data_IF_350782156860
#
_entry.id   IF_350782156860
#
_cell.length_a   1.000
_cell.length_b   1.000
_cell.length_c   1.000
_cell.angle_alpha   90.00
_cell.angle_beta   90.00
_cell.angle_gamma   90.00
#
_symmetry.space_group_name_H-M   'P 1'
#
loop_
_entity.id
_entity.type
_entity.pdbx_description
1 polymer ?
#
# COMPACT_ATOMS: atom_id res chain seq x y z
N UNK A 1 -14.53 36.48 -45.25
CA UNK A 1 -15.31 35.35 -44.52
C UNK A 1 -14.65 34.08 -44.51
N UNK A 2 -14.09 33.39 -45.26
CA UNK A 2 -13.39 32.34 -45.81
C UNK A 2 -12.16 32.22 -44.41
N UNK A 3 -11.50 33.38 -44.88
CA UNK A 3 -10.34 33.40 -44.19
C UNK A 3 -10.29 33.97 -42.46
N UNK A 4 -11.73 34.58 -41.83
CA UNK A 4 -11.63 34.36 -40.90
C UNK A 4 -12.19 32.66 -40.02
N UNK A 5 -12.83 31.94 -41.26
CA UNK A 5 -13.09 30.50 -40.52
C UNK A 5 -11.88 29.78 -40.24
N UNK A 6 -11.06 29.73 -41.79
CA UNK A 6 -9.45 29.15 -41.16
C UNK A 6 -9.18 29.55 -40.01
N UNK A 7 -8.79 30.60 -39.29
CA UNK A 7 -8.40 31.25 -38.12
C UNK A 7 -8.81 30.34 -37.26
N UNK A 8 -10.42 30.81 -37.26
CA UNK A 8 -11.52 30.05 -35.96
C UNK A 8 -10.90 28.68 -35.70
N UNK A 9 -11.00 27.87 -36.98
CA UNK A 9 -10.57 26.55 -37.09
C UNK A 9 -9.49 25.96 -36.56
N UNK A 10 -8.08 26.81 -36.66
CA UNK A 10 -6.68 26.93 -36.41
C UNK A 10 -7.08 27.04 -34.49
N UNK A 11 -7.15 28.19 -34.55
CA UNK A 11 -7.89 28.48 -33.14
C UNK A 11 -8.52 27.41 -31.87
N UNK A 12 -9.39 26.71 -32.16
CA UNK A 12 -10.25 25.76 -32.26
C UNK A 12 -9.71 24.44 -31.66
N UNK A 13 -8.67 23.77 -32.95
CA UNK A 13 -7.93 22.41 -32.63
C UNK A 13 -6.65 23.01 -31.87
N UNK A 14 -6.21 24.31 -31.37
CA UNK A 14 -4.74 24.37 -30.65
C UNK A 14 -5.72 24.36 -29.33
N UNK A 15 -6.86 25.26 -29.18
CA UNK A 15 -7.28 24.92 -27.80
C UNK A 15 -7.55 23.19 -27.46
N UNK A 16 -8.18 22.42 -28.64
CA UNK A 16 -8.49 21.36 -28.27
C UNK A 16 -7.09 20.37 -27.99
N UNK A 17 -5.97 20.82 -28.77
CA UNK A 17 -4.92 20.45 -28.60
C UNK A 17 -4.42 20.42 -27.53
N UNK A 18 -3.96 22.11 -26.67
CA UNK A 18 -3.84 22.26 -25.81
C UNK A 18 -4.48 21.50 -24.09
N UNK A 19 -5.68 21.25 -24.42
CA UNK A 19 -6.85 20.70 -23.51
C UNK A 19 -6.31 19.38 -23.31
N UNK A 20 -6.34 18.82 -24.59
CA UNK A 20 -5.66 17.58 -24.24
C UNK A 20 -4.22 16.73 -24.28
N UNK A 21 -3.52 17.44 -24.52
CA UNK A 21 -2.17 17.43 -23.38
C UNK A 21 -2.41 17.92 -21.83
N UNK A 22 -2.86 19.19 -21.48
CA UNK A 22 -2.91 19.36 -20.20
C UNK A 22 -3.81 17.99 -19.26
N UNK A 23 -4.64 17.64 -19.75
CA UNK A 23 -5.31 16.36 -19.49
C UNK A 23 -4.47 15.28 -18.75
N UNK A 24 -3.66 15.10 -20.20
CA UNK A 24 -2.63 13.80 -19.95
C UNK A 24 -1.83 14.32 -19.10
N UNK A 25 -0.99 15.58 -18.66
CA UNK A 25 -0.43 15.67 -17.97
C UNK A 25 -1.00 15.66 -16.24
N UNK A 26 -1.92 16.09 -16.24
CA UNK A 26 -2.73 15.58 -15.26
C UNK A 26 -3.06 14.80 -14.49
N UNK A 27 -3.69 13.60 -15.60
CA UNK A 27 -3.45 12.21 -15.31
C UNK A 27 -2.33 11.38 -15.17
N UNK A 28 -1.36 12.04 -15.52
CA UNK A 28 0.02 11.00 -15.59
C UNK A 28 1.17 11.98 -14.56
N UNK A 29 0.56 13.41 -14.07
CA UNK A 29 1.08 14.16 -12.61
C UNK A 29 2.08 13.00 -11.52
N UNK A 30 1.66 12.27 -11.46
CA UNK A 30 2.32 11.31 -9.77
C UNK A 30 3.65 10.85 -11.29
N UNK A 31 3.28 10.02 -11.94
CA UNK A 31 4.62 9.36 -13.10
C UNK A 31 5.74 10.66 -13.58
N UNK A 32 4.92 11.72 -13.80
CA UNK A 32 6.18 12.78 -14.15
C UNK A 32 6.85 13.18 -13.05
N UNK A 33 6.30 13.10 -11.58
CA UNK A 33 6.66 13.52 -10.49
C UNK A 33 8.13 12.68 -9.73
N UNK A 34 7.76 11.38 -10.45
CA UNK A 34 8.33 10.09 -10.22
C UNK A 34 9.70 10.28 -11.36
N UNK A 35 9.27 10.59 -12.74
CA UNK A 35 10.39 11.19 -13.41
C UNK A 35 11.12 12.04 -13.14
N UNK A 36 10.76 12.93 -12.65
CA UNK A 36 11.39 14.46 -12.30
C UNK A 36 12.59 14.05 -10.71
N UNK A 37 12.22 13.28 -10.38
CA UNK A 37 12.24 12.75 -8.86
C UNK A 37 13.82 11.73 -9.00
N UNK A 38 13.81 10.79 -10.15
CA UNK A 38 14.69 9.89 -10.90
C UNK A 38 15.59 10.18 -11.40
N UNK A 39 15.33 11.82 -11.93
CA UNK A 39 16.62 12.62 -12.68
C UNK A 39 16.75 13.51 -11.63
N UNK A 40 16.68 13.87 -10.73
CA UNK A 40 16.90 14.77 -9.17
C UNK A 40 17.93 13.58 -8.63
N UNK A 41 17.45 12.58 -8.43
CA UNK A 41 17.80 11.53 -7.05
C UNK A 41 19.10 10.47 -7.82
N UNK A 42 18.96 10.49 -9.20
CA UNK A 42 19.83 9.16 -10.22
C UNK A 42 20.77 8.97 -9.48
N UNK A 43 22.10 9.24 -8.53
CA UNK A 43 23.42 9.07 -7.95
C UNK A 43 22.69 8.44 -6.74
N UNK A 44 21.94 8.94 -6.13
CA UNK A 44 21.43 8.25 -4.82
C UNK A 44 20.49 7.10 -4.56
N UNK A 45 20.64 6.17 -3.41
CA UNK A 45 19.64 4.81 -3.29
C UNK A 45 18.46 5.65 -2.61
N UNK A 46 17.32 5.23 -3.14
CA UNK A 46 16.20 5.17 -2.44
C UNK A 46 15.49 3.87 -1.85
N UNK A 47 14.93 3.62 -0.88
CA UNK A 47 14.18 2.78 -0.35
C UNK A 47 13.02 3.05 -1.36
N UNK A 48 12.57 1.66 -1.09
CA UNK A 48 11.06 1.62 -1.16
C UNK A 48 10.09 -0.09 -0.57
N UNK A 49 9.34 0.36 -0.24
CA UNK A 49 8.54 -0.56 0.54
C UNK A 49 6.67 -0.24 -0.16
N UNK A 50 6.91 -1.52 -0.73
CA UNK A 50 5.38 -1.97 -1.21
C UNK A 50 4.71 -3.29 -0.66
N UNK A 51 3.52 -2.35 -0.30
CA UNK A 51 2.74 -3.32 0.74
C UNK A 51 1.20 -3.56 -0.09
N UNK A 52 0.60 -4.28 0.97
CA UNK A 52 -1.20 -4.33 0.13
C UNK A 52 -1.61 -4.11 2.00
N UNK A 53 -2.56 -3.59 2.33
CA UNK A 53 -3.37 -3.24 3.31
C UNK A 53 -5.27 -3.62 3.05
N UNK A 54 -5.65 -4.29 4.18
CA UNK A 54 -7.04 -4.90 4.16
C UNK A 54 -7.86 -3.34 5.25
N UNK A 55 -8.61 -2.85 3.90
CA UNK A 55 -10.06 -2.45 4.92
C UNK A 55 -11.35 -3.69 5.36
N UNK A 56 -11.10 -3.61 6.47
CA UNK A 56 -11.86 -4.84 6.83
C UNK A 56 -12.81 -3.91 8.36
N UNK A 57 -14.33 -3.74 8.11
CA UNK A 57 -14.84 -3.31 9.02
C UNK A 57 -16.23 -4.68 9.73
N UNK A 58 -16.35 -4.06 10.91
CA UNK A 58 -17.40 -4.95 11.71
C UNK A 58 -18.15 -3.35 12.69
N UNK A 59 -19.53 -3.39 12.16
CA UNK A 59 -20.28 -2.50 12.99
C UNK A 59 -19.80 -1.07 12.75
N UNK A 60 -19.49 -0.65 11.83
CA UNK A 60 -18.82 0.73 11.34
C UNK A 60 -17.24 0.91 12.00
N UNK A 61 -16.66 -0.05 12.86
CA UNK A 61 -15.55 0.14 13.14
C UNK A 61 -14.37 -0.59 12.54
N UNK A 62 -12.86 -0.64 12.03
CA UNK A 62 -12.02 -0.86 11.51
C UNK A 62 -11.35 -2.27 12.30
N UNK A 63 -10.93 -3.32 11.67
CA UNK A 63 -10.47 -4.12 12.30
C UNK A 63 -8.76 -3.58 12.21
N UNK A 64 -7.99 -3.69 13.53
CA UNK A 64 -6.73 -3.64 13.16
C UNK A 64 -6.06 -4.93 14.06
N UNK A 65 -4.71 -5.20 14.12
CA UNK A 65 -3.70 -6.30 14.03
C UNK A 65 -3.03 -5.46 15.24
N UNK A 66 -2.38 -6.30 15.96
CA UNK A 66 -0.88 -5.70 16.87
C UNK A 66 0.03 -6.03 15.75
N UNK A 67 1.03 -5.16 15.54
CA UNK A 67 2.16 -5.39 14.72
C UNK A 67 3.13 -6.42 15.55
N UNK A 68 3.87 -7.30 14.48
CA UNK A 68 4.95 -8.35 15.28
C UNK A 68 6.03 -7.93 15.14
N UNK A 69 6.50 -6.75 14.59
CA UNK A 69 7.73 -6.31 14.68
C UNK A 69 7.38 -4.68 15.45
N UNK A 70 6.65 -4.27 15.38
CA UNK A 70 6.93 -3.00 16.12
C UNK A 70 5.58 -2.84 17.15
N UNK A 71 5.71 -2.44 18.19
CA UNK A 71 4.61 -2.18 19.25
C UNK A 71 3.19 -1.65 18.55
N UNK A 72 2.83 -1.75 17.46
CA UNK A 72 1.64 -0.33 17.30
C UNK A 72 0.71 -1.15 16.22
N UNK A 73 -0.79 -0.90 17.00
CA UNK A 73 -1.56 -1.68 15.56
C UNK A 73 -1.47 -1.52 14.19
N UNK A 74 -2.26 -2.21 13.46
CA UNK A 74 -1.91 -1.85 12.09
C UNK A 74 -3.42 -2.34 11.46
N UNK A 75 -3.02 -2.22 10.10
CA UNK A 75 -4.71 -3.13 9.43
C UNK A 75 -3.93 -3.92 8.94
N UNK A 76 -4.75 -5.14 8.87
CA UNK A 76 -4.33 -6.66 8.35
C UNK A 76 -3.94 -6.16 6.60
N UNK A 77 -2.87 -7.13 6.77
CA UNK A 77 -1.72 -7.06 5.36
C UNK A 77 -0.54 -7.15 5.51
N UNK A 78 -0.04 -6.86 4.72
CA UNK A 78 1.89 -6.40 4.27
C UNK A 78 2.56 -6.50 3.04
N UNK A 79 3.73 -6.73 3.22
CA UNK A 79 5.20 -6.31 1.79
C UNK A 79 4.40 -7.37 1.07
N UNK A 80 4.12 -7.18 -0.25
CA UNK A 80 4.75 -7.56 -1.49
C UNK A 80 5.72 -8.51 -1.47
N UNK A 81 5.36 -9.67 -1.95
CA UNK A 81 6.77 -10.48 -2.48
C UNK A 81 7.31 -10.85 -3.93
N UNK A 82 8.41 -10.64 -3.93
CA UNK A 82 9.32 -11.32 -5.42
C UNK A 82 8.48 -12.54 -6.09
N UNK A 83 8.61 -12.93 -6.73
CA UNK A 83 8.61 -14.31 -7.42
C UNK A 83 9.97 -15.05 -8.00
N UNK A 84 10.52 -15.76 -8.02
CA UNK A 84 11.94 -16.12 -8.28
C UNK A 84 12.13 -15.68 -10.00
N UNK A 85 11.13 -15.56 -10.74
CA UNK A 85 10.94 -14.94 -12.48
C UNK A 85 11.71 -13.69 -12.55
N UNK A 86 11.32 -12.94 -11.15
CA UNK A 86 11.52 -11.35 -11.23
C UNK A 86 13.56 -11.90 -10.76
N UNK A 87 14.02 -12.09 -10.66
CA UNK A 87 15.59 -12.10 -10.83
C UNK A 87 16.49 -10.87 -11.74
N UNK A 88 15.96 -10.97 -13.05
CA UNK A 88 16.58 -10.38 -14.64
C UNK A 88 16.40 -8.72 -14.03
N UNK A 89 14.37 -8.67 -13.50
CA UNK A 89 14.55 -7.23 -13.40
C UNK A 89 15.13 -6.64 -12.37
N UNK A 90 15.44 -7.21 -11.38
CA UNK A 90 15.76 -7.07 -9.94
C UNK A 90 17.58 -6.79 -10.02
N UNK A 91 18.34 -7.71 -11.11
CA UNK A 91 19.02 -6.81 -11.29
C UNK A 91 19.59 -5.43 -12.39
N UNK A 92 18.50 -5.82 -13.43
CA UNK A 92 18.50 -4.26 -14.13
C UNK A 92 17.94 -3.28 -13.35
N UNK A 93 16.97 -3.17 -12.80
CA UNK A 93 17.33 -2.07 -11.50
C UNK A 93 18.08 -1.81 -10.32
N UNK A 94 19.15 -2.61 -10.14
CA UNK A 94 19.96 -2.95 -9.12
C UNK A 94 19.52 -2.55 -7.94
N UNK A 95 18.85 -3.65 -7.33
CA UNK A 95 17.67 -4.31 -6.47
C UNK A 95 18.90 -4.39 -5.27
N UNK A 96 18.69 -3.83 -4.20
CA UNK A 96 19.15 -4.80 -3.18
C UNK A 96 18.16 -4.53 -1.81
N UNK A 97 18.33 -5.56 -1.00
CA UNK A 97 17.66 -6.06 0.02
C UNK A 97 17.80 -4.64 0.94
N UNK A 98 16.92 -4.55 1.86
CA UNK A 98 16.91 -3.73 2.77
C UNK A 98 17.20 -4.68 3.93
N UNK A 99 18.17 -4.16 4.73
CA UNK A 99 19.11 -4.94 5.96
C UNK A 99 18.78 -3.96 7.28
N UNK A 100 17.89 -3.13 6.81
CA UNK A 100 18.22 -2.17 8.50
C UNK A 100 16.94 -2.63 9.05
N UNK A 101 15.80 -3.00 9.04
CA UNK A 101 14.54 -3.33 9.37
C UNK A 101 14.29 -5.09 10.29
N UNK A 102 13.87 -5.71 8.82
CA UNK A 102 13.70 -6.83 8.94
C UNK A 102 15.08 -8.20 8.44
N UNK A 103 15.17 -8.85 9.50
CA UNK A 103 16.50 -10.31 9.21
C UNK A 103 15.30 -11.37 9.85
N UNK A 104 15.49 -12.43 8.65
CA UNK A 104 14.66 -13.54 8.68
C UNK A 104 14.00 -13.96 7.45
N UNK A 105 14.06 -15.60 7.67
CA UNK A 105 13.33 -16.30 6.23
C UNK A 105 12.30 -15.63 5.95
N UNK A 106 11.14 -15.03 6.58
CA UNK A 106 9.89 -14.54 5.71
C UNK A 106 10.28 -13.25 5.06
N UNK A 107 11.33 -11.87 5.51
CA UNK A 107 12.07 -11.40 4.86
C UNK A 107 12.65 -10.97 3.52
N UNK A 108 13.37 -12.55 2.91
CA UNK A 108 13.75 -12.73 1.90
C UNK A 108 13.22 -12.15 0.46
N UNK A 109 12.21 -12.55 -0.02
CA UNK A 109 11.49 -11.91 -0.72
C UNK A 109 10.97 -10.50 -0.67
N UNK A 110 11.08 -9.94 0.21
CA UNK A 110 10.27 -9.05 0.32
C UNK A 110 9.92 -7.82 -0.73
N UNK A 111 9.38 -6.83 -1.24
CA UNK A 111 9.03 -5.82 -2.10
C UNK A 111 9.35 -4.50 -0.64
N UNK A 112 10.84 -4.67 -0.33
CA UNK A 112 11.18 -4.07 0.67
C UNK A 112 12.81 -4.14 0.35
N UNK A 113 13.26 -2.68 -0.63
CA UNK A 113 14.32 -2.87 -1.19
C UNK A 113 15.12 -1.42 -1.28
N UNK A 114 16.15 -1.59 -1.74
CA UNK A 114 16.47 -0.51 -1.83
C UNK A 114 17.46 -0.42 -3.70
N UNK A 115 16.79 1.02 -4.20
CA UNK A 115 17.18 0.88 -5.49
C UNK A 115 17.95 2.42 -6.00
N UNK A 116 18.95 2.62 -6.80
CA UNK A 116 19.09 3.68 -7.45
C UNK A 116 18.36 4.56 -8.09
N UNK A 117 18.19 5.65 -8.17
CA UNK A 117 16.82 6.73 -7.97
C UNK A 117 16.48 6.75 -9.76
N UNK A 118 17.77 6.97 -10.22
CA UNK A 118 17.31 6.21 -11.51
C UNK A 118 16.23 5.72 -12.33
N UNK A 119 16.06 4.68 -11.25
CA UNK A 119 15.74 3.44 -11.65
C UNK A 119 13.78 3.60 -11.08
N UNK A 120 13.54 4.38 -10.47
CA UNK A 120 12.37 4.43 -9.56
C UNK A 120 11.29 4.75 -10.53
N UNK A 121 11.15 5.06 -11.82
CA UNK A 121 9.86 4.71 -12.87
C UNK A 121 9.56 3.26 -13.54
N UNK A 122 11.07 3.11 -13.72
CA UNK A 122 11.23 1.66 -14.25
C UNK A 122 10.76 0.92 -12.94
N UNK A 123 10.94 0.88 -12.18
CA UNK A 123 10.35 -0.20 -11.03
C UNK A 123 9.04 0.06 -11.17
N UNK A 124 8.39 1.40 -10.70
CA UNK A 124 6.84 1.90 -10.57
C UNK A 124 6.04 1.27 -12.04
N UNK A 125 7.30 1.16 -13.13
CA UNK A 125 6.13 0.25 -14.27
C UNK A 125 6.26 -1.18 -14.09
N UNK A 126 7.66 -2.25 -13.93
CA UNK A 126 7.08 -3.30 -13.55
C UNK A 126 6.39 -3.40 -12.39
N UNK A 127 6.21 -3.02 -11.83
CA UNK A 127 5.22 -3.54 -10.32
C UNK A 127 3.81 -2.92 -11.05
N UNK A 128 3.65 -2.45 -11.86
CA UNK A 128 2.33 -2.16 -11.85
C UNK A 128 1.82 -3.26 -13.06
N UNK A 129 2.69 -3.55 -14.06
CA UNK A 129 2.91 -4.83 -14.74
C UNK A 129 2.29 -6.18 -13.96
N UNK A 130 2.66 -5.73 -12.70
CA UNK A 130 2.41 -7.53 -12.03
C UNK A 130 2.79 -8.59 -12.14
N UNK A 131 4.01 -8.47 -12.99
CA UNK A 131 4.47 -9.67 -13.67
C UNK A 131 6.23 -10.39 -12.83
N UNK A 132 6.23 -11.56 -12.01
CA UNK A 132 7.39 -11.78 -11.66
C UNK A 132 7.03 -10.96 -10.06
N UNK A 133 5.94 -10.76 -9.85
CA UNK A 133 5.73 -10.78 -8.32
C UNK A 133 4.56 -10.74 -7.62
N UNK A 134 4.35 -10.93 -6.36
CA UNK A 134 2.79 -11.68 -5.87
C UNK A 134 2.00 -10.65 -6.64
N UNK A 135 0.55 -11.22 -6.42
CA UNK A 135 -0.65 -10.89 -7.15
C UNK A 135 -1.78 -10.42 -6.55
N UNK A 136 -1.56 -12.22 -5.81
CA UNK A 136 -3.24 -12.24 -4.55
C UNK A 136 -2.93 -11.81 -3.58
N UNK A 137 -3.66 -11.61 -2.68
CA UNK A 137 -3.92 -10.92 -1.05
C UNK A 137 -4.23 -11.66 -0.31
N UNK A 138 -3.60 -13.25 -0.52
CA UNK A 138 -4.57 -14.38 0.26
C UNK A 138 -3.52 -14.69 1.69
N UNK A 139 -1.66 -14.24 1.26
CA UNK A 139 -0.99 -14.57 2.29
C UNK A 139 -1.16 -13.83 3.04
N UNK A 140 -1.08 -12.63 3.68
CA UNK A 140 -1.24 -11.68 4.62
C UNK A 140 -2.48 -11.98 5.19
N UNK A 141 -3.84 -12.12 4.36
CA UNK A 141 -4.66 -12.35 5.48
C UNK A 141 -4.74 -13.81 6.29
N UNK A 142 -4.42 -14.72 5.39
CA UNK A 142 -4.33 -16.19 5.87
C UNK A 142 -3.34 -16.24 7.18
N UNK A 143 -2.12 -15.52 7.06
CA UNK A 143 -1.30 -15.35 8.26
C UNK A 143 -1.60 -14.87 9.43
N UNK A 144 -2.12 -13.67 9.07
CA UNK A 144 -2.41 -12.79 10.61
C UNK A 144 -4.00 -12.99 10.88
N UNK A 145 -4.61 -13.49 9.86
CA UNK A 145 -6.08 -14.06 10.41
C UNK A 145 -6.95 -15.55 11.13
N UNK A 146 -5.84 -16.22 10.30
CA UNK A 146 -6.03 -17.83 9.83
C UNK A 146 -5.34 -18.06 10.74
N UNK A 147 -3.63 -18.46 10.24
CA UNK A 147 -3.09 -18.81 11.42
C UNK A 147 -2.92 -18.90 12.83
N UNK A 148 -3.24 -17.29 12.82
CA UNK A 148 -3.20 -16.67 14.34
C UNK A 148 -4.42 -17.30 15.02
N UNK A 149 -5.54 -18.12 14.61
CA UNK A 149 -6.79 -18.33 15.18
C UNK A 149 -7.76 -17.70 15.45
N UNK A 150 -7.87 -16.43 14.49
CA UNK A 150 -9.25 -15.35 14.83
C UNK A 150 -9.90 -16.13 13.88
N UNK A 151 -9.68 -16.35 12.69
CA UNK A 151 -10.61 -17.21 11.73
C UNK A 151 -10.16 -18.31 11.68
N UNK A 152 -11.64 -19.29 11.12
CA UNK A 152 -10.92 -20.46 10.31
C UNK A 152 -10.93 -20.61 9.35
N UNK A 153 -10.49 -21.98 8.72
CA UNK A 153 -10.06 -21.64 7.47
C UNK A 153 -11.56 -21.78 6.65
N UNK A 154 -12.18 -22.52 7.02
CA UNK A 154 -13.50 -22.55 6.47
C UNK A 154 -14.23 -21.27 5.57
N UNK A 155 -14.70 -20.36 7.32
CA UNK A 155 -14.76 -18.93 7.05
C UNK A 155 -14.48 -18.19 6.19
N UNK A 156 -12.79 -17.93 6.65
CA UNK A 156 -11.81 -17.39 5.56
C UNK A 156 -11.96 -17.56 3.95
N UNK A 157 -12.13 -18.83 3.63
CA UNK A 157 -12.21 -19.24 2.23
C UNK A 157 -13.77 -18.54 1.69
N UNK A 158 -14.85 -18.73 2.65
CA UNK A 158 -16.41 -18.25 2.10
C UNK A 158 -16.45 -17.03 2.04
N UNK A 159 -15.46 -16.09 3.21
CA UNK A 159 -15.81 -14.79 2.81
C UNK A 159 -14.44 -13.79 2.29
N UNK A 160 -13.52 -14.72 1.71
CA UNK A 160 -12.25 -13.98 1.04
C UNK A 160 -12.40 -13.19 0.10
N UNK A 161 -13.29 -12.17 -0.52
CA UNK A 161 -13.46 -11.77 -1.84
C UNK A 161 -12.51 -10.40 -1.70
N UNK A 162 -11.52 -10.07 -1.96
CA UNK A 162 -10.57 -8.71 -1.87
C UNK A 162 -11.41 -8.07 -3.37
N UNK A 163 -12.18 -6.74 -2.73
CA UNK A 163 -11.85 -5.93 -4.00
C UNK A 163 -10.92 -4.66 -3.58
N UNK A 164 -10.30 -4.05 -4.77
CA UNK A 164 -8.83 -3.69 -5.07
C UNK A 164 -9.95 -2.07 -5.13
N UNK A 165 -9.72 -0.98 -3.95
CA UNK A 165 -10.02 0.03 -3.82
C UNK A 165 -9.57 1.24 -4.45
N UNK A 166 -8.17 1.11 -4.05
CA UNK A 166 -7.44 2.20 -4.07
C UNK A 166 -5.49 2.31 -4.19
N UNK A 167 -4.91 2.94 -4.56
CA UNK A 167 -3.65 2.94 -4.25
C UNK A 167 -3.55 4.32 -3.27
N UNK A 168 -2.38 4.08 -2.27
CA UNK A 168 -2.14 5.41 -1.62
C UNK A 168 -1.39 5.82 -2.44
N UNK A 169 -1.46 7.78 -2.18
CA UNK A 169 -0.77 8.66 -2.89
C UNK A 169 0.90 8.47 -2.51
N UNK A 170 1.40 7.67 -3.72
CA UNK A 170 3.09 7.67 -3.86
C UNK A 170 3.92 8.44 -3.87
N UNK A 171 4.81 9.17 -2.88
CA UNK A 171 5.53 10.32 -2.91
C UNK A 171 7.39 9.83 -2.44
N UNK A 172 8.43 9.97 -3.10
CA UNK A 172 9.42 10.05 -2.67
C UNK A 172 9.34 11.11 -1.38
N UNK A 173 9.72 10.47 -0.01
CA UNK A 173 10.14 11.44 1.13
C UNK A 173 11.16 10.83 1.80
N UNK A 174 12.11 11.89 2.37
CA UNK A 174 13.11 11.46 3.43
C UNK A 174 13.21 11.20 4.74
N UNK A 175 13.23 9.74 4.91
CA UNK A 175 13.18 9.48 6.41
C UNK A 175 14.17 9.61 7.44
N UNK A 176 14.00 10.17 8.43
CA UNK A 176 15.88 10.67 9.46
C UNK A 176 15.75 9.88 9.94
N UNK A 177 14.90 8.50 10.38
CA UNK A 177 15.04 7.83 10.92
C UNK A 177 16.04 6.61 10.27
N UNK A 178 15.54 6.66 8.86
CA UNK A 178 17.00 5.75 8.08
C UNK A 178 17.68 6.17 7.40
N UNK A 179 17.86 7.48 7.28
CA UNK A 179 18.70 8.16 6.92
C UNK A 179 18.70 7.93 5.15
N UNK A 180 17.65 8.19 4.78
CA UNK A 180 17.71 8.25 3.20
C UNK A 180 15.91 8.16 2.76
N UNK A 181 15.91 8.54 1.37
CA UNK A 181 15.11 8.85 0.41
C UNK A 181 13.90 7.63 1.05
N UNK A 182 12.63 7.86 0.77
CA UNK A 182 11.93 6.16 0.58
C UNK A 182 11.16 6.84 -0.33
N UNK A 183 10.00 5.48 -0.91
CA UNK A 183 9.29 5.22 -1.85
C UNK A 183 7.99 4.58 -0.97
N UNK A 184 6.62 5.04 -0.40
CA UNK A 184 6.12 3.97 -0.21
C UNK A 184 4.92 3.10 -1.15
N UNK A 185 4.59 2.32 -1.24
CA UNK A 185 3.61 1.92 -1.91
C UNK A 185 2.56 1.16 -1.27
N UNK A 186 0.91 1.33 -1.49
CA UNK A 186 0.03 0.67 -0.10
C UNK A 186 -0.80 0.88 -1.19
N UNK A 187 -1.23 -0.42 -1.71
CA UNK A 187 -2.39 -0.97 -2.38
C UNK A 187 -3.02 -1.03 -1.59
N UNK A 188 -4.74 -0.81 -1.55
CA UNK A 188 -6.04 -0.75 -0.12
C UNK A 188 -6.81 -1.84 -1.03
N UNK A 189 -7.40 -3.00 -0.14
CA UNK A 189 -8.28 -3.73 -0.64
C UNK A 189 -8.85 -4.06 0.68
N UNK A 190 -10.36 -4.18 -0.11
CA UNK A 190 -11.56 -4.15 1.12
C UNK A 190 -12.27 -5.33 0.80
N UNK A 191 -12.65 -6.62 1.86
CA UNK A 191 -12.67 -7.49 2.88
C UNK A 191 -14.31 -7.50 3.46
N UNK A 192 -14.78 -7.40 2.63
CA UNK A 192 -16.74 -7.56 3.33
C UNK A 192 -16.56 -9.00 4.04
N UNK A 193 -17.04 -8.80 5.63
CA UNK A 193 -16.72 -10.11 6.52
C UNK A 193 -18.34 -10.98 5.94
N UNK A 194 -18.65 -12.25 6.09
CA UNK A 194 -19.81 -12.91 6.01
C UNK A 194 -20.24 -12.56 7.74
N UNK A 195 -21.36 -13.30 8.29
CA UNK A 195 -21.68 -12.74 9.61
C UNK A 195 -20.80 -14.40 10.42
N UNK A 196 -20.26 -15.07 9.50
CA UNK A 196 -19.74 -16.60 10.68
C UNK A 196 -18.57 -15.81 10.98
N UNK A 197 -18.43 -15.04 9.93
CA UNK A 197 -16.84 -14.53 9.84
C UNK A 197 -16.35 -13.79 11.20
N UNK A 198 -17.57 -12.17 11.36
CA UNK A 198 -17.77 -11.37 12.13
C UNK A 198 -18.15 -11.99 13.46
N UNK A 199 -18.68 -13.08 13.17
CA UNK A 199 -19.09 -13.89 15.18
C UNK A 199 -17.52 -14.21 15.29
N UNK A 200 -16.58 -15.18 14.49
CA UNK A 200 -15.55 -15.23 14.87
C UNK A 200 -14.09 -14.60 15.45
N UNK A 201 -14.45 -13.21 14.58
CA UNK A 201 -13.22 -12.43 14.92
C UNK A 201 -14.07 -11.48 16.16
N UNK A 202 -15.32 -11.04 16.79
CA UNK A 202 -15.37 -11.29 17.83
C UNK A 202 -15.18 -12.06 18.64
N UNK A 203 -15.24 -13.58 18.94
CA UNK A 203 -15.07 -14.21 19.47
C UNK A 203 -13.88 -14.58 20.05
N UNK A 204 -12.41 -14.25 18.65
CA UNK A 204 -11.36 -14.54 19.58
C UNK A 204 -10.80 -12.84 19.94
N UNK A 205 -11.54 -12.09 19.56
CA UNK A 205 -11.39 -10.85 20.16
C UNK A 205 -11.25 -10.43 21.81
N UNK A 206 -12.50 -11.50 22.54
CA UNK A 206 -12.78 -11.64 24.06
C UNK A 206 -12.28 -12.72 24.22
N UNK A 207 -11.70 -13.91 23.97
CA UNK A 207 -10.76 -14.42 24.18
C UNK A 207 -8.97 -13.87 24.30
N UNK A 208 -8.77 -13.07 24.14
CA UNK A 208 -7.31 -12.47 23.80
C UNK A 208 -7.24 -12.29 24.57
N UNK A 209 -6.63 -12.15 25.28
CA UNK A 209 -5.30 -11.07 26.90
C UNK A 209 -4.35 -10.62 26.27
N UNK A 210 -3.72 -10.90 25.16
CA UNK A 210 -3.15 -10.09 24.62
C UNK A 210 -3.60 -8.65 23.42
N UNK A 211 -4.71 -8.85 23.17
CA UNK A 211 -5.23 -7.59 22.67
C UNK A 211 -4.27 -7.50 21.26
N UNK A 212 -4.20 -9.11 20.41
CA UNK A 212 -4.00 -9.09 19.35
C UNK A 212 -5.05 -8.61 18.35
N UNK A 213 -6.07 -8.49 18.58
CA UNK A 213 -7.26 -7.93 17.73
C UNK A 213 -8.17 -7.13 18.40
N UNK A 214 -8.15 -5.56 17.74
CA UNK A 214 -8.81 -4.38 18.03
C UNK A 214 -9.64 -4.17 17.15
N UNK A 215 -10.88 -3.19 17.45
CA UNK A 215 -12.19 -2.56 16.62
C UNK A 215 -11.66 -1.10 17.09
N UNK A 216 -11.64 -0.29 15.74
CA UNK A 216 -10.86 0.74 16.20
C UNK A 216 -12.27 1.78 15.40
N UNK A 217 -11.98 2.91 16.08
CA UNK A 217 -13.03 4.55 14.90
C UNK A 217 -12.10 4.88 14.39
N UNK A 218 -12.79 5.84 12.90
CA UNK A 218 -11.81 6.55 12.44
C UNK A 218 -11.15 7.15 12.77
N UNK A 219 -11.71 7.77 14.01
CA UNK A 219 -11.00 8.93 15.11
C UNK A 219 -10.03 8.79 15.69
N UNK A 220 -9.79 7.24 15.98
CA UNK A 220 -8.35 6.50 16.34
C UNK A 220 -7.30 6.77 15.55
N UNK A 221 -7.96 5.95 14.36
CA UNK A 221 -6.96 6.14 13.15
C UNK A 221 -6.05 7.46 12.69
N UNK A 222 -7.04 8.71 12.77
CA UNK A 222 -6.53 9.52 12.25
C UNK A 222 -5.64 10.01 13.25
N UNK A 223 -5.76 9.53 14.35
CA UNK A 223 -5.06 10.69 15.60
C UNK A 223 -3.56 9.54 15.81
N UNK A 224 -3.62 8.57 15.05
CA UNK A 224 -2.78 7.40 14.98
C UNK A 224 -2.43 6.30 16.73
N UNK A 225 -3.48 7.05 17.21
CA UNK A 225 -3.90 6.46 18.93
C UNK A 225 -5.13 6.05 19.21
N UNK A 226 -4.84 4.31 20.17
CA UNK A 226 -6.43 3.88 20.61
C UNK A 226 -5.44 3.84 21.90
N UNK A 227 -6.76 4.02 22.77
CA UNK A 227 -6.98 3.48 24.24
C UNK A 227 -6.95 1.90 24.68
N UNK A 228 -6.48 1.09 24.55
CA UNK A 228 -6.24 -0.23 25.08
C UNK A 228 -6.20 -0.50 26.30
N UNK A 229 -7.34 -1.09 27.03
CA UNK A 229 -7.21 -1.43 28.79
C UNK A 229 -6.77 -0.03 29.85
N UNK A 230 -7.17 0.81 29.37
CA UNK A 230 -7.02 1.87 30.02
C UNK A 230 -5.19 2.76 29.84
N UNK A 231 -4.59 1.82 28.58
CA UNK A 231 -3.23 1.95 28.31
C UNK A 231 -3.14 2.90 26.91
N UNK A 232 -2.99 3.91 26.28
CA UNK A 232 -2.52 4.15 25.23
C UNK A 232 -1.78 3.28 23.89
N UNK A 233 -1.98 3.47 23.21
CA UNK A 233 -1.55 2.51 21.90
C UNK A 233 -1.42 2.94 20.82
N UNK A 234 -0.07 3.26 20.00
CA UNK A 234 -0.05 3.47 18.88
C UNK A 234 -0.31 2.65 17.70
N UNK A 235 -1.16 3.59 16.53
CA UNK A 235 -1.54 3.27 15.43
C UNK A 235 -0.68 3.52 14.61
N UNK A 236 -0.19 2.74 13.66
CA UNK A 236 0.83 2.81 12.59
C UNK A 236 -0.05 4.32 11.82
N UNK A 237 0.85 4.64 10.94
CA UNK A 237 0.57 6.16 9.92
C UNK A 237 -0.39 5.61 9.10
N UNK A 238 0.24 4.34 8.41
CA UNK A 238 -0.13 3.58 6.92
C UNK A 238 -1.74 3.32 7.84
N UNK A 239 -2.69 3.14 9.03
CA UNK A 239 -3.60 2.80 8.77
C UNK A 239 -5.04 3.88 8.15
N UNK A 240 -4.20 5.17 8.09
CA UNK A 240 -5.17 6.16 7.57
C UNK A 240 -5.33 6.44 6.05
N UNK A 241 -4.18 5.05 5.53
CA UNK A 241 -5.08 4.73 4.04
C UNK A 241 -6.49 3.80 4.15
N UNK A 242 -6.73 3.13 4.78
CA UNK A 242 -7.80 2.14 5.15
C UNK A 242 -9.37 2.97 5.25
N UNK A 243 -9.26 3.88 5.72
CA UNK A 243 -10.33 5.02 5.80
C UNK A 243 -10.88 5.16 4.60
N UNK A 244 -12.27 5.41 4.11
CA UNK A 244 -12.89 6.06 3.15
C UNK A 244 -12.52 7.42 2.65
N UNK A 245 -12.02 8.12 3.01
CA UNK A 245 -11.56 9.43 3.02
C UNK A 245 -9.75 9.57 2.78
N UNK A 246 -9.30 8.62 2.93
CA UNK A 246 -7.73 8.95 2.30
C UNK A 246 -7.39 9.40 1.01
N UNK A 247 -7.59 10.50 0.77
CA UNK A 247 -7.39 11.00 -0.57
C UNK A 247 -6.18 12.31 -0.17
#
# INVERSE_FOLDING_TARGET
MIENFFWDLIGAATIAVLGYCARLLKENRRRLALLGTSITKQKKRIRISAAYLFRIKIDERYLLILGGNIDQYQPVGGVYKFFPSAKIIREELGIERDTKFVEGPKAKDDIRITLPGKNLLKFMNWFDARIGREVDTWREFHEELVASGCLSVQNAIDTFEPEFIKRAPTKVQYKSQMGMDELLVFDIYEVILNEAAEREIRAAMNGDDERRFILVEETDITRECVSVDGVSKNIAGSAKWVISDGR
#
